data_IF_508102746529
#
_entry.id   IF_508102746529
#
_cell.length_a   1.000
_cell.length_b   1.000
_cell.length_c   1.000
_cell.angle_alpha   90.00
_cell.angle_beta   90.00
_cell.angle_gamma   90.00
#
_symmetry.space_group_name_H-M   'P 1'
#
loop_
_entity.id
_entity.type
_entity.pdbx_description
1 polymer ?
#
# COMPACT_ATOMS: atom_id res chain seq x y z
N UNK A 1 4.85 0.96 -16.55
CA UNK A 1 4.52 1.31 -18.08
C UNK A 1 5.41 0.16 -18.84
N UNK A 2 4.56 -0.42 -19.50
CA UNK A 2 5.13 -1.82 -20.41
C UNK A 2 5.50 -1.37 -21.56
N UNK A 3 6.69 -2.21 -22.27
CA UNK A 3 7.28 -1.32 -23.72
C UNK A 3 6.10 -0.85 -25.01
N UNK A 4 4.30 -1.48 -24.60
CA UNK A 4 2.85 -1.05 -24.82
C UNK A 4 2.59 -0.12 -24.19
N UNK A 5 3.01 0.93 -23.31
CA UNK A 5 2.66 1.97 -22.54
C UNK A 5 1.70 1.72 -21.58
N UNK A 6 1.14 0.32 -21.49
CA UNK A 6 0.36 -0.16 -20.43
C UNK A 6 0.86 0.70 -19.21
N UNK A 7 -0.08 0.88 -18.91
CA UNK A 7 0.42 1.69 -17.12
C UNK A 7 -0.46 0.25 -16.18
N UNK A 8 0.20 -0.38 -15.37
CA UNK A 8 -0.87 -1.10 -13.76
C UNK A 8 -1.97 -0.40 -13.34
N UNK A 9 -2.05 0.64 -13.59
CA UNK A 9 -3.38 1.59 -13.03
C UNK A 9 -3.97 1.49 -11.41
N UNK A 10 -2.47 1.40 -10.80
CA UNK A 10 -2.96 1.15 -9.25
C UNK A 10 -4.14 2.24 -8.65
N UNK A 11 -4.72 1.92 -8.29
CA UNK A 11 -6.15 2.19 -7.27
C UNK A 11 -5.80 3.56 -6.32
N UNK A 12 -4.85 3.43 -5.73
CA UNK A 12 -4.01 4.30 -4.74
C UNK A 12 -5.03 4.35 -3.55
N UNK A 13 -5.05 2.64 -3.46
CA UNK A 13 -5.51 2.43 -2.02
C UNK A 13 -5.73 3.40 -0.80
N UNK A 14 -4.13 3.15 -0.37
CA UNK A 14 -3.84 4.45 0.53
C UNK A 14 -4.18 5.70 0.15
N UNK A 15 -3.99 6.37 -0.39
CA UNK A 15 -5.06 7.84 -0.81
C UNK A 15 -6.29 7.91 -0.64
N UNK A 16 -6.97 6.94 -1.06
CA UNK A 16 -8.17 6.73 -0.86
C UNK A 16 -8.91 6.40 0.79
N UNK A 17 -8.10 5.83 1.44
CA UNK A 17 -8.11 5.66 2.89
C UNK A 17 -7.75 6.68 3.78
N UNK A 18 -6.44 7.38 3.70
CA UNK A 18 -5.53 8.45 4.50
C UNK A 18 -6.47 9.11 5.17
N UNK A 19 -8.04 9.98 4.16
CA UNK A 19 -8.60 10.76 5.11
C UNK A 19 -9.37 10.00 6.11
N UNK A 20 -10.13 8.73 6.06
CA UNK A 20 -10.44 7.99 6.72
C UNK A 20 -9.63 7.53 7.72
N UNK A 21 -8.72 7.22 7.63
CA UNK A 21 -7.49 7.11 8.63
C UNK A 21 -7.75 8.29 9.61
N UNK A 22 -6.60 9.90 8.90
CA UNK A 22 -6.74 10.49 9.92
C UNK A 22 -7.47 10.96 10.04
N UNK A 23 -9.14 11.24 10.52
CA UNK A 23 -10.33 10.88 11.43
C UNK A 23 -10.24 10.02 12.50
N UNK A 24 -9.89 8.88 11.64
CA UNK A 24 -9.88 7.50 13.22
C UNK A 24 -8.67 8.28 14.03
N UNK A 25 -7.36 8.32 13.54
CA UNK A 25 -6.51 8.59 14.04
C UNK A 25 -6.68 9.61 15.13
N UNK A 26 -7.31 10.93 14.39
CA UNK A 26 -7.95 12.45 15.43
C UNK A 26 -8.83 12.03 16.77
N UNK A 27 -9.88 10.81 16.73
CA UNK A 27 -10.66 10.36 17.39
C UNK A 27 -9.48 9.63 18.57
N UNK A 28 -8.63 8.64 18.11
CA UNK A 28 -8.12 7.83 18.72
C UNK A 28 -6.73 8.81 19.92
N UNK A 29 -6.10 9.67 19.48
CA UNK A 29 -5.71 11.09 19.94
C UNK A 29 -6.38 11.64 21.12
N UNK A 30 -7.56 11.94 21.06
CA UNK A 30 -8.60 12.32 21.89
C UNK A 30 -9.05 11.53 22.88
N UNK A 31 -9.17 10.33 22.91
CA UNK A 31 -9.45 9.34 23.53
C UNK A 31 -8.55 9.42 24.87
N UNK A 32 -8.69 9.14 26.10
CA UNK A 32 -7.92 8.38 27.63
C UNK A 32 -7.46 7.21 27.16
N UNK A 33 -6.61 6.89 27.18
CA UNK A 33 -5.73 6.13 27.42
C UNK A 33 -6.04 4.80 28.03
N UNK A 34 -6.11 3.63 27.32
CA UNK A 34 -6.83 2.66 28.99
C UNK A 34 -8.35 2.46 28.62
N UNK A 35 -8.57 3.49 28.98
CA UNK A 35 -10.65 3.65 28.75
C UNK A 35 -11.09 2.64 27.48
N UNK A 36 -12.52 1.66 28.07
CA UNK A 36 -13.13 1.44 26.74
C UNK A 36 -13.02 1.93 25.52
N UNK A 37 -13.49 3.23 26.07
CA UNK A 37 -13.49 3.54 24.96
C UNK A 37 -12.37 3.77 23.71
N UNK A 38 -11.68 4.34 24.56
CA UNK A 38 -10.25 3.82 23.63
C UNK A 38 -9.49 2.75 22.71
N UNK A 39 -9.68 2.07 23.48
CA UNK A 39 -9.69 0.29 23.32
C UNK A 39 -10.29 -0.09 22.00
N UNK A 40 -11.56 -0.01 21.95
CA UNK A 40 -12.81 0.45 20.75
C UNK A 40 -11.90 1.08 19.50
N UNK A 41 -11.46 2.24 19.56
CA UNK A 41 -11.21 3.13 18.69
C UNK A 41 -9.97 2.71 18.05
N UNK A 42 -8.50 2.07 19.12
CA UNK A 42 -7.45 1.36 18.62
C UNK A 42 -8.02 0.12 17.89
N UNK A 43 -8.75 -0.73 17.81
CA UNK A 43 -8.93 -1.55 17.14
C UNK A 43 -9.57 -1.36 16.15
N UNK A 44 -10.56 -0.16 15.62
CA UNK A 44 -10.80 0.45 14.47
C UNK A 44 -9.94 0.99 13.75
N UNK A 45 -9.12 1.98 14.08
CA UNK A 45 -7.60 2.05 13.58
C UNK A 45 -6.82 0.96 13.00
N UNK A 46 -6.68 -0.02 13.79
CA UNK A 46 -6.13 -1.35 13.21
C UNK A 46 -6.41 -2.50 12.26
N UNK A 47 -7.68 -2.33 12.18
CA UNK A 47 -8.85 -3.33 10.94
C UNK A 47 -8.49 -2.16 9.58
N UNK A 48 -8.80 -0.41 9.65
CA UNK A 48 -8.82 0.44 8.85
C UNK A 48 -7.31 -0.20 7.92
N UNK A 49 -6.12 -0.19 8.83
CA UNK A 49 -4.80 -0.41 8.29
C UNK A 49 -4.82 -1.43 7.46
N UNK A 50 -5.17 -2.49 8.40
CA UNK A 50 -5.42 -4.34 7.87
C UNK A 50 -6.31 -4.17 6.55
N UNK A 51 -7.31 -3.38 6.35
CA UNK A 51 -7.76 -3.41 5.46
C UNK A 51 -6.92 -2.95 3.65
N UNK A 52 -6.65 -2.21 4.48
CA UNK A 52 -5.60 -1.01 3.32
C UNK A 52 -4.28 -2.25 2.70
N UNK A 53 -3.70 -2.87 3.71
CA UNK A 53 -2.96 -3.49 3.34
C UNK A 53 -3.16 -4.97 2.40
N UNK A 54 -4.04 -5.73 2.95
CA UNK A 54 -4.67 -6.71 2.52
C UNK A 54 -5.44 -6.13 0.83
N UNK A 55 -6.05 -4.93 0.93
CA UNK A 55 -6.48 -4.79 -0.71
C UNK A 55 -5.05 -4.09 -1.28
N UNK A 56 -4.15 -3.86 -0.91
CA UNK A 56 -2.46 -3.66 -1.61
C UNK A 56 -2.20 -4.71 -2.01
N UNK A 57 -2.19 -5.65 -1.28
CA UNK A 57 -1.24 -7.35 -1.30
C UNK A 57 -2.33 -8.01 -2.51
N UNK A 58 -3.54 -7.95 -2.50
CA UNK A 58 -4.56 -8.55 -3.34
C UNK A 58 -3.94 -8.10 -4.67
N UNK A 59 -3.77 -6.92 -5.17
CA UNK A 59 -3.59 -5.99 -6.09
C UNK A 59 -2.18 -6.25 -6.87
N UNK A 60 -1.41 -6.67 -5.76
CA UNK A 60 -0.23 -7.23 -6.04
C UNK A 60 0.09 -8.63 -6.60
N UNK A 61 -0.52 -9.77 -5.75
CA UNK A 61 -0.56 -10.64 -6.25
C UNK A 61 -1.06 -11.81 -7.02
N UNK A 62 -2.78 -10.29 -7.57
CA UNK A 62 -2.99 -10.50 -9.02
C UNK A 62 -2.26 -10.14 -9.78
N UNK A 63 -1.67 -8.97 -10.15
CA UNK A 63 -0.50 -8.41 -10.87
C UNK A 63 0.68 -9.62 -10.93
N UNK A 64 1.33 -10.11 -10.01
CA UNK A 64 2.57 -11.04 -9.65
C UNK A 64 2.25 -12.10 -10.71
N UNK A 65 0.59 -12.93 -10.18
CA UNK A 65 0.34 -13.92 -10.77
C UNK A 65 -0.14 -13.84 -12.72
N UNK A 66 -0.76 -12.88 -13.02
CA UNK A 66 -0.93 -12.47 -14.29
C UNK A 66 0.75 -12.38 -14.87
N UNK A 67 1.61 -11.97 -14.81
CA UNK A 67 3.26 -11.77 -15.22
C UNK A 67 3.21 -13.46 -15.41
N UNK A 68 3.45 -14.46 -14.20
CA UNK A 68 3.94 -15.67 -14.26
C UNK A 68 2.77 -16.51 -14.87
N UNK A 69 1.89 -15.99 -15.44
CA UNK A 69 1.16 -17.09 -16.09
C UNK A 69 1.10 -16.32 -17.69
N UNK A 70 1.56 -15.45 -18.48
CA UNK A 70 1.28 -15.02 -19.59
C UNK A 70 2.97 -15.20 -19.80
N UNK A 71 3.84 -14.58 -19.15
CA UNK A 71 5.67 -15.06 -19.87
C UNK A 71 6.06 -15.77 -19.06
N UNK A 72 7.19 -16.51 -20.07
CA UNK A 72 7.72 -17.88 -19.43
C UNK A 72 9.47 -17.02 -18.91
N UNK A 73 9.69 -16.19 -19.20
CA UNK A 73 10.75 -15.13 -18.42
C UNK A 73 10.28 -13.88 -18.04
N UNK A 74 10.34 -13.72 -16.73
CA UNK A 74 10.00 -12.15 -16.24
C UNK A 74 11.22 -11.51 -15.95
N UNK A 75 12.24 -10.54 -16.13
CA UNK A 75 13.13 -9.65 -15.96
C UNK A 75 12.82 -8.51 -15.19
N UNK A 76 13.17 -8.21 -13.72
CA UNK A 76 12.58 -7.09 -12.68
C UNK A 76 13.90 -5.95 -12.40
N UNK A 77 13.97 -4.76 -12.71
CA UNK A 77 14.70 -4.10 -12.34
C UNK A 77 15.17 -3.61 -10.87
N UNK A 78 16.60 -3.69 -10.35
CA UNK A 78 16.23 -3.52 -8.57
C UNK A 78 16.50 -2.21 -8.79
N UNK A 79 15.28 -1.19 -8.16
CA UNK A 79 15.29 -0.07 -7.88
C UNK A 79 15.69 0.22 -6.62
N UNK A 80 16.34 1.41 -6.35
CA UNK A 80 16.49 1.83 -4.74
C UNK A 80 15.68 2.86 -4.28
N UNK A 81 14.29 1.73 -3.82
CA UNK A 81 12.88 2.27 -3.24
C UNK A 81 13.20 3.52 -2.08
N UNK A 82 14.20 3.01 -1.54
CA UNK A 82 14.66 4.12 -0.43
C UNK A 82 15.20 5.24 -0.70
N UNK A 83 16.27 5.37 -1.52
CA UNK A 83 16.48 6.63 -2.54
C UNK A 83 15.14 7.63 -3.33
N UNK A 84 14.23 6.76 -3.88
CA UNK A 84 13.46 7.50 -5.10
C UNK A 84 12.23 7.74 -3.63
N UNK A 85 11.95 7.07 -2.22
CA UNK A 85 11.46 7.70 -1.51
C UNK A 85 11.39 9.10 -0.90
N UNK A 86 12.93 9.33 -0.89
CA UNK A 86 13.57 10.36 -0.11
C UNK A 86 13.61 11.65 -1.46
N UNK A 87 13.58 11.60 -2.81
CA UNK A 87 14.30 12.40 -3.77
C UNK A 87 12.60 13.36 -3.94
N UNK A 88 12.78 14.04 -4.31
CA UNK A 88 11.84 15.03 -5.32
C UNK A 88 10.08 14.54 -4.90
N UNK A 89 9.75 14.89 -3.53
CA UNK A 89 8.23 14.34 -3.28
C UNK A 89 7.67 12.97 -3.42
N UNK A 90 8.52 12.30 -4.34
CA UNK A 90 7.55 10.88 -4.35
C UNK A 90 7.11 10.03 -3.52
N UNK A 91 7.66 10.20 -2.17
CA UNK A 91 7.33 9.30 -0.86
C UNK A 91 6.46 8.52 -1.08
N UNK A 92 5.41 9.25 -0.62
CA UNK A 92 3.62 8.57 -0.65
C UNK A 92 3.33 8.13 -1.95
N UNK A 93 4.20 8.27 -3.20
CA UNK A 93 4.03 7.63 -4.36
C UNK A 93 4.67 6.07 -4.37
N UNK A 94 5.85 6.38 -4.21
CA UNK A 94 7.02 5.19 -3.78
C UNK A 94 6.21 4.07 -2.87
N UNK A 95 6.16 4.36 -1.86
CA UNK A 95 5.28 3.61 -0.56
C UNK A 95 4.08 2.89 -1.22
N UNK A 96 3.38 3.84 -1.53
CA UNK A 96 1.77 3.15 -2.04
C UNK A 96 1.74 2.36 -2.94
N UNK A 97 2.76 2.13 -4.31
CA UNK A 97 3.57 1.06 -4.95
C UNK A 97 3.52 0.11 -4.89
N UNK A 98 4.15 0.11 -3.84
CA UNK A 98 4.68 -1.25 -2.96
C UNK A 98 5.44 -2.45 -3.70
N UNK A 99 6.35 -1.33 -4.67
CA UNK A 99 7.52 -2.57 -5.69
C UNK A 99 8.18 -3.58 -4.64
N UNK A 100 8.57 -3.78 -3.63
CA UNK A 100 9.22 -4.52 -2.79
C UNK A 100 8.35 -5.85 -2.51
N UNK A 101 6.73 -5.75 -2.08
CA UNK A 101 6.28 -6.50 -1.86
C UNK A 101 5.90 -7.05 -3.20
N UNK A 102 5.98 -6.73 -4.40
CA UNK A 102 5.91 -7.16 -5.54
C UNK A 102 6.43 -8.37 -6.08
N UNK A 103 8.07 -7.40 -5.85
CA UNK A 103 9.03 -8.40 -6.19
C UNK A 103 9.10 -9.59 -5.29
N UNK A 104 8.47 -9.44 -4.46
CA UNK A 104 8.30 -10.83 -3.49
C UNK A 104 7.34 -12.46 -3.63
N UNK A 105 6.59 -11.49 -4.84
CA UNK A 105 5.74 -12.72 -5.25
C UNK A 105 6.15 -13.35 -6.76
N UNK A 106 6.73 -12.62 -7.02
CA UNK A 106 7.40 -13.08 -8.40
C UNK A 106 8.88 -13.78 -7.94
#
# INVERSE_FOLDING_TARGET
VSSEDEKANYPRFYRQMLEKLAKAQRVLARRVKGSERWNKQRIRVAKLHEKVANQRKNFLHHKSKELATSFDVVAIEDLHMKGMSRALRFGKSVADNGWRMFTTFL
#
